data_IF_059194559845
#
_entry.id   IF_059194559845
#
_cell.length_a   1.000
_cell.length_b   1.000
_cell.length_c   1.000
_cell.angle_alpha   90.00
_cell.angle_beta   90.00
_cell.angle_gamma   90.00
#
_symmetry.space_group_name_H-M   'P 1'
#
loop_
_entity.id
_entity.type
_entity.pdbx_description
1 polymer ?
#
# COMPACT_ATOMS: atom_id res chain seq x y z
N UNK A 1 13.34 -42.43 37.50
CA UNK A 1 12.66 -41.00 37.25
C UNK A 1 13.32 -40.16 36.41
N UNK A 2 14.35 -40.77 35.65
CA UNK A 2 14.82 -39.93 34.36
C UNK A 2 14.07 -40.09 33.13
N UNK A 3 13.26 -41.06 33.19
CA UNK A 3 12.60 -41.30 31.91
C UNK A 3 11.17 -40.69 31.61
N UNK A 4 10.64 -40.01 32.99
CA UNK A 4 9.46 -38.78 32.75
C UNK A 4 9.69 -37.47 32.27
N UNK A 5 11.38 -37.12 32.95
CA UNK A 5 11.82 -35.91 32.48
C UNK A 5 12.11 -35.97 30.86
N UNK A 6 12.06 -36.72 30.17
CA UNK A 6 12.97 -37.04 28.48
C UNK A 6 11.06 -36.67 28.12
N UNK A 7 10.04 -37.57 28.16
CA UNK A 7 9.01 -37.04 27.81
C UNK A 7 8.60 -35.57 27.82
N UNK A 8 8.46 -35.08 29.33
CA UNK A 8 8.45 -33.69 29.64
C UNK A 8 9.48 -33.00 28.63
N UNK A 9 10.48 -32.90 28.02
CA UNK A 9 11.10 -32.45 27.55
C UNK A 9 10.90 -32.54 26.19
N UNK A 10 10.06 -33.50 25.52
CA UNK A 10 9.89 -33.56 24.00
C UNK A 10 8.00 -33.15 23.49
N UNK A 11 7.74 -32.97 25.35
CA UNK A 11 6.32 -31.86 24.60
C UNK A 11 6.75 -30.90 25.27
N UNK A 12 7.40 -30.33 25.69
CA UNK A 12 8.05 -28.96 25.60
C UNK A 12 8.31 -28.32 24.48
N UNK A 13 9.58 -28.88 23.99
CA UNK A 13 9.69 -28.37 22.75
C UNK A 13 9.07 -28.91 22.02
N UNK A 14 7.76 -29.60 21.87
CA UNK A 14 6.52 -29.84 20.02
C UNK A 14 5.94 -28.74 20.68
N UNK A 15 6.14 -27.88 21.41
CA UNK A 15 4.95 -26.85 21.94
C UNK A 15 5.51 -25.75 21.42
N UNK A 16 7.01 -25.10 21.56
CA UNK A 16 7.67 -24.44 21.42
C UNK A 16 8.19 -24.05 20.07
N UNK A 17 8.58 -24.72 19.20
CA UNK A 17 8.88 -24.98 17.94
C UNK A 17 8.03 -24.17 17.02
N UNK A 18 6.41 -25.08 17.06
CA UNK A 18 5.28 -24.07 16.23
C UNK A 18 5.63 -22.68 16.67
N UNK A 19 5.51 -22.43 17.73
CA UNK A 19 5.09 -21.07 17.83
C UNK A 19 6.48 -20.35 17.52
N UNK A 20 7.88 -20.67 17.36
CA UNK A 20 8.70 -20.26 17.68
C UNK A 20 8.54 -20.14 15.33
N UNK A 21 8.00 -21.03 14.91
CA UNK A 21 7.66 -20.89 13.63
C UNK A 21 6.98 -19.52 13.35
N UNK A 22 5.41 -20.01 14.14
CA UNK A 22 4.42 -18.85 13.88
C UNK A 22 4.70 -17.18 14.12
N UNK A 23 6.28 -17.26 15.47
CA UNK A 23 6.85 -15.91 15.33
C UNK A 23 6.99 -15.05 13.91
N UNK A 24 8.34 -16.42 13.74
CA UNK A 24 8.71 -15.92 12.04
C UNK A 24 7.89 -15.56 11.06
N UNK A 25 6.78 -16.29 10.88
CA UNK A 25 6.06 -16.21 9.98
C UNK A 25 4.87 -14.95 10.21
N UNK A 26 4.75 -14.34 11.35
CA UNK A 26 4.75 -13.04 11.70
C UNK A 26 5.57 -11.96 11.01
N UNK A 27 6.81 -12.24 11.75
CA UNK A 27 8.07 -11.11 11.14
C UNK A 27 8.23 -11.11 9.68
N UNK A 28 7.85 -12.04 9.28
CA UNK A 28 8.15 -11.96 7.35
C UNK A 28 6.75 -11.28 6.90
N UNK A 29 5.67 -11.45 7.28
CA UNK A 29 4.33 -11.11 6.69
C UNK A 29 4.54 -9.50 7.19
N UNK A 30 4.68 -9.32 8.34
CA UNK A 30 4.83 -7.77 8.66
C UNK A 30 5.87 -7.15 7.71
N UNK A 31 6.74 -7.96 7.31
CA UNK A 31 7.91 -7.18 6.48
C UNK A 31 7.80 -7.08 4.81
N UNK A 32 6.78 -8.21 4.78
CA UNK A 32 5.88 -7.84 3.43
C UNK A 32 4.78 -6.65 3.25
N UNK A 33 3.80 -6.85 4.29
CA UNK A 33 3.19 -5.57 4.05
C UNK A 33 3.77 -4.25 4.37
N UNK A 34 4.92 -4.18 5.24
CA UNK A 34 5.60 -2.56 5.26
C UNK A 34 6.20 -2.39 3.70
N UNK A 35 6.74 -3.51 3.03
CA UNK A 35 7.68 -3.44 1.46
C UNK A 35 6.44 -3.06 0.74
N UNK A 36 5.36 -3.78 0.76
CA UNK A 36 3.88 -2.56 -0.45
C UNK A 36 3.69 -1.38 0.19
N UNK A 37 3.79 -1.11 1.56
CA UNK A 37 3.37 0.43 2.32
C UNK A 37 4.54 1.32 1.42
N UNK A 38 5.79 0.98 1.73
CA UNK A 38 6.68 1.55 1.33
C UNK A 38 6.99 1.87 -0.26
N UNK A 39 6.56 0.94 -0.69
CA UNK A 39 6.44 1.01 -2.19
C UNK A 39 5.21 2.02 -2.39
N UNK A 40 4.10 1.91 -2.45
CA UNK A 40 2.84 2.82 -2.58
C UNK A 40 3.12 4.12 -2.25
N UNK A 41 3.73 3.88 -1.45
CA UNK A 41 4.12 5.69 -0.40
C UNK A 41 5.50 6.93 -1.46
N UNK A 42 6.10 5.68 -1.47
CA UNK A 42 7.26 6.02 -2.55
C UNK A 42 6.40 6.70 -4.25
N UNK A 43 5.57 5.56 -4.63
CA UNK A 43 4.86 5.90 -5.52
C UNK A 43 3.41 7.21 -5.94
N UNK A 44 3.31 7.55 -4.65
CA UNK A 44 2.03 8.78 -4.35
C UNK A 44 3.05 9.72 -3.92
N UNK A 45 4.36 9.70 -3.37
CA UNK A 45 5.38 11.02 -3.51
C UNK A 45 5.90 11.41 -4.99
N UNK A 46 5.89 10.31 -5.73
CA UNK A 46 6.56 10.37 -7.00
C UNK A 46 5.83 10.93 -7.69
N UNK A 47 4.40 10.64 -8.08
CA UNK A 47 2.89 11.19 -8.74
C UNK A 47 2.67 12.89 -8.09
N UNK A 48 2.56 12.61 -6.91
CA UNK A 48 2.49 14.26 -6.22
C UNK A 48 3.76 15.40 -6.99
N UNK A 49 4.56 15.09 -6.78
CA UNK A 49 5.65 15.86 -7.19
C UNK A 49 5.36 15.82 -8.87
N UNK A 50 5.59 15.15 -9.73
CA UNK A 50 5.03 15.03 -11.37
C UNK A 50 3.61 16.09 -11.15
N UNK A 51 2.83 15.40 -10.61
CA UNK A 51 1.52 16.49 -10.63
C UNK A 51 1.79 17.63 -10.11
N UNK A 52 2.45 18.85 -9.50
CA UNK A 52 2.93 19.64 -8.93
C UNK A 52 3.10 20.15 -9.59
N UNK A 53 3.64 20.07 -10.68
CA UNK A 53 4.64 20.98 -11.98
C UNK A 53 3.85 21.54 -13.17
N UNK A 54 2.57 20.50 -12.76
CA UNK A 54 1.84 20.92 -14.18
C UNK A 54 1.16 22.27 -14.44
N UNK A 55 1.13 22.66 -15.42
CA UNK A 55 1.03 24.39 -15.80
C UNK A 55 -0.14 25.07 -15.63
N UNK A 56 -1.19 23.81 -16.69
CA UNK A 56 -2.60 24.43 -16.60
C UNK A 56 -4.21 23.95 -15.88
N UNK A 57 -4.73 24.86 -15.80
CA UNK A 57 -6.23 24.20 -14.65
C UNK A 57 -6.83 23.12 -16.07
N UNK A 58 -6.86 23.46 -17.59
CA UNK A 58 -7.76 22.75 -18.61
C UNK A 58 -6.31 21.60 -19.08
N UNK A 59 -5.34 21.53 -18.58
CA UNK A 59 -4.54 20.33 -18.78
C UNK A 59 -4.14 19.01 -17.87
N UNK A 60 -5.07 19.32 -16.62
CA UNK A 60 -4.67 18.65 -15.45
C UNK A 60 -5.58 17.44 -16.05
N UNK A 61 -6.43 17.43 -16.30
CA UNK A 61 -7.58 15.80 -17.19
C UNK A 61 -6.44 14.76 -17.61
N UNK A 62 -5.73 15.70 -18.60
CA UNK A 62 -5.22 15.19 -19.47
C UNK A 62 -3.64 14.59 -18.97
N UNK A 63 -2.97 15.25 -18.42
CA UNK A 63 -1.16 15.25 -17.92
C UNK A 63 -1.66 14.36 -16.29
N UNK A 64 -2.93 13.94 -16.23
CA UNK A 64 -3.21 13.74 -15.08
C UNK A 64 -3.12 12.13 -15.79
N UNK A 65 -4.06 11.73 -16.78
CA UNK A 65 -3.98 10.29 -17.68
C UNK A 65 -3.01 9.85 -18.09
N UNK A 66 -1.90 10.89 -18.20
CA UNK A 66 -0.28 10.64 -18.54
C UNK A 66 0.48 10.12 -17.06
N UNK A 67 0.13 10.77 -16.19
CA UNK A 67 1.05 9.82 -15.11
C UNK A 67 0.52 8.95 -14.72
N UNK A 68 -0.93 8.66 -14.74
CA UNK A 68 -1.08 7.32 -14.25
C UNK A 68 -1.01 6.61 -15.23
N UNK A 69 -0.99 6.41 -16.54
CA UNK A 69 -0.62 5.59 -17.69
C UNK A 69 1.19 5.03 -17.57
N UNK A 70 2.28 6.05 -16.84
CA UNK A 70 3.55 5.79 -16.76
C UNK A 70 3.51 4.39 -15.23
N UNK A 71 2.21 4.35 -14.45
CA UNK A 71 2.75 3.56 -13.60
C UNK A 71 2.04 2.42 -13.60
N UNK A 72 1.15 1.78 -14.85
CA UNK A 72 -0.13 0.90 -15.47
C UNK A 72 0.96 -0.66 -14.94
N UNK A 73 1.82 -0.62 -15.07
CA UNK A 73 3.01 -1.84 -15.26
C UNK A 73 3.72 -2.26 -13.68
N UNK A 74 3.28 -0.84 -12.92
CA UNK A 74 4.03 -1.24 -11.81
C UNK A 74 3.05 -1.79 -10.58
N UNK A 75 3.42 -3.14 -10.24
CA UNK A 75 2.87 -3.78 -8.80
C UNK A 75 3.67 -3.92 -8.04
N UNK A 76 3.39 -3.86 -6.88
CA UNK A 76 3.55 -4.18 -5.18
C UNK A 76 4.98 -4.89 -4.90
N UNK A 77 5.92 -5.18 -4.91
CA UNK A 77 6.99 -6.33 -4.78
C UNK A 77 6.07 -7.22 -4.05
N UNK A 78 5.61 -7.49 -2.50
CA UNK A 78 5.24 -8.48 -1.66
C UNK A 78 4.12 -9.09 -2.24
N UNK A 79 3.62 -8.20 -3.25
CA UNK A 79 1.78 -8.60 -3.82
C UNK A 79 0.81 -9.00 -2.77
N UNK A 80 1.03 -8.25 -1.49
CA UNK A 80 0.36 -9.31 -0.25
C UNK A 80 -0.99 -7.55 -0.73
N UNK A 81 -1.02 -6.47 -1.58
CA UNK A 81 -1.66 -5.48 -1.53
C UNK A 81 -1.76 -5.28 -2.80
N UNK A 82 -2.82 -5.31 -3.89
CA UNK A 82 -3.28 -5.30 -5.58
C UNK A 82 -3.74 -3.94 -5.39
N UNK A 83 -3.06 -3.05 -6.51
CA UNK A 83 -3.60 -1.62 -6.90
C UNK A 83 -2.98 -1.57 -8.10
N UNK A 84 -4.17 -0.70 -8.78
CA UNK A 84 -4.37 -0.42 -9.98
C UNK A 84 -4.38 1.17 -10.47
N UNK A 85 -3.22 1.81 -10.99
CA UNK A 85 -2.87 2.63 -11.44
C UNK A 85 -4.42 3.75 -12.48
N UNK A 86 -4.72 2.60 -13.31
CA UNK A 86 -5.97 3.21 -14.45
C UNK A 86 -7.35 3.06 -13.44
N UNK A 87 -7.58 2.80 -12.64
CA UNK A 87 -8.78 2.76 -11.98
C UNK A 87 -8.86 4.24 -10.61
N UNK A 88 -9.32 4.79 -11.24
CA UNK A 88 -9.69 5.78 -10.49
C UNK A 88 -10.11 6.10 -9.00
N UNK A 89 -10.53 4.62 -8.59
CA UNK A 89 -10.59 4.21 -7.07
C UNK A 89 -9.21 3.96 -6.48
N UNK A 90 -8.63 3.79 -6.94
CA UNK A 90 -7.27 3.27 -6.42
C UNK A 90 -6.23 4.16 -6.65
N UNK A 91 -6.47 5.21 -8.09
CA UNK A 91 -5.52 6.26 -8.03
C UNK A 91 -6.40 7.61 -8.51
N UNK A 92 -6.57 8.39 -7.59
CA UNK A 92 -6.83 10.07 -7.80
C UNK A 92 -5.70 11.02 -7.55
N UNK A 93 -6.15 12.01 -8.20
CA UNK A 93 -5.05 13.23 -8.09
C UNK A 93 -5.77 14.52 -8.19
N UNK A 94 -6.53 15.37 -7.00
CA UNK A 94 -7.11 16.24 -6.91
C UNK A 94 -5.93 17.77 -6.97
N UNK A 95 -6.43 18.71 -7.59
CA UNK A 95 -6.10 20.02 -7.40
C UNK A 95 -6.54 21.10 -6.05
N UNK A 96 -6.47 20.95 -5.18
CA UNK A 96 -6.71 21.85 -4.02
C UNK A 96 -6.19 22.97 -3.64
N UNK A 97 -6.37 24.11 -4.60
CA UNK A 97 -5.67 25.48 -4.63
C UNK A 97 -4.82 25.93 -3.31
N UNK A 98 -3.88 25.98 -2.90
CA UNK A 98 -2.98 25.97 -4.09
C UNK A 98 -2.04 24.71 -4.40
N UNK A 99 -2.73 23.58 -3.06
CA UNK A 99 -2.05 22.37 -3.21
C UNK A 99 -2.38 21.41 -3.89
N UNK A 100 -1.55 20.38 -4.35
CA UNK A 100 -1.81 19.07 -4.89
C UNK A 100 -1.85 18.10 -4.16
N UNK A 101 -3.19 17.08 -3.89
CA UNK A 101 -3.20 16.16 -3.41
C UNK A 101 -3.22 14.83 -4.03
N UNK A 102 -2.77 14.11 -3.71
CA UNK A 102 -2.46 12.75 -4.70
C UNK A 102 -3.06 11.25 -3.67
N UNK A 103 -3.78 10.86 -3.59
CA UNK A 103 -4.10 9.73 -3.15
C UNK A 103 -4.07 8.10 -3.60
N UNK A 104 -3.52 7.46 -3.26
CA UNK A 104 -3.58 5.74 -3.55
C UNK A 104 -3.81 4.99 -2.64
N UNK A 105 -4.72 4.38 -3.10
CA UNK A 105 -5.42 3.05 -2.28
C UNK A 105 -5.00 1.62 -2.87
N UNK A 106 -4.75 0.75 -2.20
CA UNK A 106 -4.48 -0.94 -2.75
C UNK A 106 -5.37 -1.80 -1.53
N UNK A 107 -5.89 -2.43 -2.53
CA UNK A 107 -6.78 -3.45 -1.41
C UNK A 107 -5.67 -5.01 -1.40
N UNK A 108 -6.46 -5.67 -0.71
CA UNK A 108 -6.01 -6.89 0.10
C UNK A 108 -5.96 -7.23 -1.31
N UNK A 109 -4.99 -8.68 -1.86
CA UNK A 109 -4.87 -9.25 -3.21
C UNK A 109 -5.88 -10.93 -2.66
N UNK A 110 -6.75 -10.66 -3.38
CA UNK A 110 -7.60 -12.01 -3.09
C UNK A 110 -7.01 -13.48 -3.39
N UNK A 111 -5.54 -13.30 -4.15
CA UNK A 111 -4.91 -14.53 -4.51
C UNK A 111 -3.93 -14.37 -4.08
N UNK A 112 -2.94 -14.01 -3.22
CA UNK A 112 -2.31 -14.12 -2.56
C UNK A 112 -1.82 -13.75 -0.93
N UNK A 113 -2.88 -14.30 -0.72
CA UNK A 113 -2.74 -14.58 1.07
C UNK A 113 -2.50 -13.90 2.41
N UNK A 114 -3.77 -13.27 2.35
CA UNK A 114 -4.44 -12.98 3.73
C UNK A 114 -4.98 -13.77 4.29
N UNK A 115 -5.69 -15.10 3.79
CA UNK A 115 -6.41 -16.22 4.05
C UNK A 115 -6.55 -16.10 5.66
N UNK A 116 -5.45 -15.98 6.36
CA UNK A 116 -5.69 -16.25 7.87
C UNK A 116 -5.91 -14.79 8.40
N UNK A 117 -5.97 -13.44 7.66
CA UNK A 117 -6.42 -12.78 8.56
C UNK A 117 -8.17 -12.51 8.30
N UNK A 118 -8.61 -13.26 7.06
CA UNK A 118 -9.73 -13.50 6.78
C UNK A 118 -10.66 -14.31 7.69
N UNK A 119 -9.64 -15.69 7.94
CA UNK A 119 -10.11 -16.66 9.03
C UNK A 119 -10.13 -16.06 10.10
N UNK A 120 -9.38 -15.78 10.49
CA UNK A 120 -8.95 -14.79 12.07
C UNK A 120 -10.24 -13.83 12.53
N UNK A 121 -10.87 -13.65 11.45
CA UNK A 121 -11.65 -12.69 11.57
C UNK A 121 -11.44 -10.72 11.53
N UNK A 122 -9.90 -10.75 11.03
CA UNK A 122 -9.25 -9.27 11.71
C UNK A 122 -9.75 -8.58 10.04
N UNK A 123 -10.22 -9.34 9.19
CA UNK A 123 -10.77 -8.79 7.67
C UNK A 123 -12.15 -9.01 7.76
N UNK A 124 -13.14 -7.84 7.77
CA UNK A 124 -13.98 -7.71 7.51
C UNK A 124 -14.89 -7.95 5.89
N UNK A 125 -15.24 -8.50 5.50
CA UNK A 125 -16.17 -8.35 3.76
C UNK A 125 -15.84 -7.27 3.03
N UNK A 126 -15.26 -6.05 3.59
CA UNK A 126 -15.30 -4.79 2.87
C UNK A 126 -13.55 -4.76 2.61
N UNK A 127 -12.85 -5.44 2.88
CA UNK A 127 -11.29 -5.84 2.70
C UNK A 127 -10.69 -4.51 3.54
N UNK A 128 -9.17 -5.16 4.20
CA UNK A 128 -8.60 -4.64 4.44
C UNK A 128 -8.26 -3.60 3.16
N UNK A 129 -8.42 -2.12 3.47
CA UNK A 129 -7.51 -1.50 2.38
C UNK A 129 -6.57 -0.65 2.93
N UNK A 130 -5.39 -0.02 1.89
CA UNK A 130 -4.40 0.38 1.95
C UNK A 130 -4.21 1.68 1.70
N UNK A 131 -4.89 2.90 2.30
CA UNK A 131 -5.26 3.89 1.61
C UNK A 131 -3.31 5.28 2.17
N UNK A 132 -2.82 5.66 0.82
CA UNK A 132 -1.63 6.59 1.55
C UNK A 132 -1.86 8.04 0.46
N UNK A 133 -2.20 8.79 1.36
CA UNK A 133 -2.34 10.44 0.94
C UNK A 133 -1.10 11.24 0.87
N UNK A 134 -0.82 12.06 0.07
CA UNK A 134 0.44 12.92 -0.16
C UNK A 134 0.09 14.07 -0.78
N UNK A 135 0.03 15.18 -0.01
CA UNK A 135 0.14 16.49 -0.33
C UNK A 135 1.16 17.44 -0.59
N UNK A 136 1.27 17.91 -1.62
CA UNK A 136 2.57 18.53 -2.24
C UNK A 136 1.92 20.25 -2.83
N UNK A 137 3.00 21.34 -1.97
CA UNK A 137 2.32 22.84 -2.55
C UNK A 137 2.08 22.23 -4.35
N UNK A 138 1.41 22.98 -4.93
CA UNK A 138 1.72 23.31 -7.01
C UNK A 138 2.55 24.12 -7.05
N UNK A 139 3.75 24.18 -7.54
CA UNK A 139 4.78 25.51 -7.69
C UNK A 139 4.32 26.11 -8.87
N UNK A 140 3.25 25.96 -9.80
CA UNK A 140 2.21 26.71 -10.63
C UNK A 140 1.32 27.22 -9.91
N UNK A 141 1.04 28.44 -9.99
CA UNK A 141 0.36 29.72 -9.55
C UNK A 141 -0.32 29.79 -10.91
N UNK A 142 -1.56 29.15 -11.16
CA UNK A 142 -2.53 29.65 -12.46
C UNK A 142 -2.50 31.48 -11.89
N UNK A 143 -1.90 32.32 -12.95
CA UNK A 143 -1.61 33.46 -13.24
C UNK A 143 -3.21 34.12 -12.74
N UNK A 144 -3.06 34.70 -11.23
CA UNK A 144 -3.75 35.84 -10.99
C UNK A 144 -3.74 37.05 -11.85
N UNK A 145 -4.28 36.96 -12.86
CA UNK A 145 -4.11 38.50 -14.09
C UNK A 145 -4.20 38.05 -15.41
N UNK A 146 -5.32 39.13 -15.51
CA UNK A 146 -5.58 39.61 -16.46
C UNK A 146 -6.29 39.83 -17.38
N UNK A 147 -7.78 40.99 -17.10
CA UNK A 147 -8.82 41.58 -17.24
C UNK A 147 -10.09 40.81 -17.96
#
# INVERSE_FOLDING_TARGET
MQNLQRGQSMVEFAITLPLFFLMFFFIFYAGMIMADYLSLSSLARSSAREASIVKEEKQYTDNYKEIRQQYKDVKLPAAIFTWDAQKQEDFWIEYKKPNVVVTLQARLNDETGLSLAKLAGFADDKGLKMTVTYTVYSEYKPNAGGN
#
